data_IF_053507492453
#
_entry.id   IF_053507492453
#
_cell.length_a   1.000
_cell.length_b   1.000
_cell.length_c   1.000
_cell.angle_alpha   90.00
_cell.angle_beta   90.00
_cell.angle_gamma   90.00
#
_symmetry.space_group_name_H-M   'P 1'
#
loop_
_entity.id
_entity.type
_entity.pdbx_description
1 polymer ?
#
# COMPACT_ATOMS: atom_id res chain seq x y z
N UNK A 1 6.43 -17.27 -18.94
CA UNK A 1 7.27 -16.64 -17.62
C UNK A 1 6.30 -15.83 -16.76
N UNK A 2 6.22 -15.77 -15.44
CA UNK A 2 5.39 -14.95 -14.93
C UNK A 2 5.86 -14.06 -14.02
N UNK A 3 6.01 -12.87 -14.26
CA UNK A 3 6.49 -12.50 -12.93
C UNK A 3 5.95 -12.48 -11.68
N UNK A 4 6.90 -12.21 -10.54
CA UNK A 4 6.34 -12.17 -9.49
C UNK A 4 6.59 -11.04 -8.71
N UNK A 5 5.89 -10.93 -7.46
CA UNK A 5 5.94 -9.62 -6.96
C UNK A 5 6.24 -10.07 -5.12
N UNK A 6 7.63 -10.47 -5.31
CA UNK A 6 7.86 -10.93 -3.92
C UNK A 6 8.77 -9.84 -3.14
N UNK A 7 8.89 -8.87 -3.46
CA UNK A 7 9.91 -8.03 -2.48
C UNK A 7 9.01 -6.77 -2.26
N UNK A 8 9.60 -5.96 -1.04
CA UNK A 8 8.64 -5.26 -0.13
C UNK A 8 8.09 -4.14 -0.49
N UNK A 9 7.99 -3.90 -1.71
CA UNK A 9 7.26 -2.41 -2.39
C UNK A 9 6.44 -3.55 -3.50
N UNK A 10 6.05 -5.12 -3.28
CA UNK A 10 5.40 -5.40 -4.43
C UNK A 10 5.76 -5.11 -6.41
N UNK A 11 7.03 -4.81 -6.23
CA UNK A 11 7.29 -4.21 -7.70
C UNK A 11 7.46 -5.35 -8.95
N UNK A 12 7.23 -5.15 -10.00
CA UNK A 12 7.67 -6.74 -10.76
C UNK A 12 8.77 -6.65 -10.62
N UNK A 13 8.60 -8.00 -10.64
CA UNK A 13 10.27 -9.14 -10.91
C UNK A 13 10.11 -10.07 -12.06
N UNK A 14 10.48 -9.08 -13.27
CA UNK A 14 10.24 -10.28 -14.47
C UNK A 14 11.30 -10.81 -15.05
N UNK A 15 10.79 -12.26 -14.97
CA UNK A 15 12.11 -13.49 -15.54
C UNK A 15 12.49 -13.27 -16.54
N UNK A 16 13.64 -13.72 -16.81
CA UNK A 16 14.51 -13.75 -18.06
C UNK A 16 14.09 -13.99 -19.37
N UNK A 17 13.76 -13.44 -20.12
CA UNK A 17 13.08 -13.52 -21.43
C UNK A 17 11.41 -13.06 -21.45
N UNK A 18 10.88 -12.55 -20.53
CA UNK A 18 9.65 -12.25 -19.62
C UNK A 18 9.34 -10.89 -19.99
N UNK A 19 8.14 -10.53 -20.33
CA UNK A 19 7.66 -8.79 -20.46
C UNK A 19 8.55 -8.77 -22.23
N UNK A 20 8.35 -9.48 -23.17
CA UNK A 20 9.21 -8.74 -24.50
C UNK A 20 8.20 -8.22 -25.04
N UNK A 21 8.93 -6.80 -25.47
CA UNK A 21 7.60 -5.68 -26.04
C UNK A 21 7.25 -4.89 -25.24
N UNK A 22 7.57 -4.86 -24.27
CA UNK A 22 6.94 -4.24 -22.82
C UNK A 22 7.71 -4.49 -21.63
N UNK A 23 8.98 -4.40 -21.35
CA UNK A 23 9.91 -4.34 -19.97
C UNK A 23 10.13 -3.36 -19.89
N UNK A 24 9.70 -1.93 -21.03
CA UNK A 24 10.70 -0.91 -20.81
C UNK A 24 9.28 -0.06 -19.85
N UNK A 25 7.68 -0.66 -20.38
CA UNK A 25 6.96 0.03 -19.27
C UNK A 25 6.76 -0.35 -17.82
N UNK A 26 6.98 -1.66 -17.77
CA UNK A 26 7.23 -2.41 -16.47
C UNK A 26 8.25 -1.54 -15.72
N UNK A 27 9.21 -1.40 -16.28
CA UNK A 27 10.68 -0.80 -15.63
C UNK A 27 9.68 0.30 -14.99
N UNK A 28 9.74 1.10 -15.98
CA UNK A 28 8.94 2.63 -15.94
C UNK A 28 7.95 2.25 -14.57
N UNK A 29 6.91 1.43 -14.65
CA UNK A 29 6.37 1.81 -13.89
C UNK A 29 6.41 1.49 -12.34
N UNK A 30 8.00 0.26 -12.11
CA UNK A 30 8.21 0.10 -11.07
C UNK A 30 9.03 1.49 -10.46
N UNK A 31 9.82 2.14 -11.31
CA UNK A 31 10.52 3.53 -10.97
C UNK A 31 9.39 4.33 -10.17
N UNK A 32 8.33 4.51 -10.55
CA UNK A 32 7.00 5.48 -10.44
C UNK A 32 6.80 4.69 -9.03
N UNK A 33 6.48 3.67 -8.72
CA UNK A 33 6.15 2.85 -7.41
C UNK A 33 7.34 3.06 -6.49
N UNK A 34 8.84 3.34 -6.86
CA UNK A 34 9.60 3.48 -5.68
C UNK A 34 9.56 4.93 -5.45
N UNK A 35 8.95 6.16 -6.22
CA UNK A 35 8.89 7.71 -5.88
C UNK A 35 7.72 7.11 -5.13
N UNK A 36 6.92 6.58 -5.37
CA UNK A 36 5.66 6.50 -4.66
C UNK A 36 5.80 6.01 -3.06
N UNK A 37 6.22 5.15 -3.09
CA UNK A 37 6.74 4.42 -1.76
C UNK A 37 7.66 5.41 -0.83
N UNK A 38 8.48 6.26 -1.50
CA UNK A 38 9.29 7.56 -1.00
C UNK A 38 8.35 8.83 -0.15
N UNK A 39 7.09 8.46 -0.80
CA UNK A 39 6.30 9.94 -0.62
C UNK A 39 5.29 10.07 0.21
N UNK A 40 3.97 10.19 0.04
CA UNK A 40 3.04 10.41 0.82
C UNK A 40 2.04 9.89 0.15
N UNK A 41 0.96 9.34 0.90
CA UNK A 41 -0.41 9.15 0.60
C UNK A 41 -1.60 8.71 1.63
N UNK A 42 -2.40 9.26 0.80
CA UNK A 42 -3.75 8.89 1.86
C UNK A 42 -4.86 8.29 1.71
N UNK A 43 -5.19 7.27 2.24
CA UNK A 43 -6.21 6.04 2.28
C UNK A 43 -7.46 6.70 3.00
N UNK A 44 -8.58 6.61 2.64
CA UNK A 44 -9.81 6.74 2.90
C UNK A 44 -10.43 5.40 3.58
N UNK A 45 -10.71 5.35 4.81
CA UNK A 45 -11.59 4.39 5.45
C UNK A 45 -13.13 4.69 5.14
N UNK A 46 -13.37 4.00 4.44
CA UNK A 46 -15.20 4.43 4.03
C UNK A 46 -16.15 3.73 5.00
N UNK A 47 -17.15 4.79 4.92
CA UNK A 47 -18.21 4.87 5.92
C UNK A 47 -18.36 4.87 7.52
N UNK A 48 -17.19 5.10 8.31
CA UNK A 48 -17.55 4.46 9.41
C UNK A 48 -17.22 2.95 9.77
N UNK A 49 -16.02 2.39 9.06
CA UNK A 49 -15.95 0.99 8.88
C UNK A 49 -15.37 0.70 10.63
N UNK A 50 -15.63 -0.55 11.37
CA UNK A 50 -14.85 -0.88 12.17
C UNK A 50 -13.53 -1.51 11.65
N UNK A 51 -13.33 -1.96 10.62
CA UNK A 51 -12.28 -2.82 10.15
C UNK A 51 -12.19 -2.43 8.90
N UNK A 52 -10.91 -2.06 8.52
CA UNK A 52 -10.35 -1.95 7.24
C UNK A 52 -8.90 -2.16 6.80
N UNK A 53 -9.03 -2.93 5.56
CA UNK A 53 -7.96 -3.51 4.86
C UNK A 53 -7.28 -2.66 4.01
N UNK A 54 -5.72 -2.65 4.23
CA UNK A 54 -4.91 -1.77 2.78
C UNK A 54 -4.16 -2.91 2.79
N UNK A 55 -4.24 -2.79 1.04
CA UNK A 55 -3.11 -3.94 0.48
C UNK A 55 -2.11 -3.08 -0.31
N UNK A 56 -0.99 -3.68 -0.24
CA UNK A 56 -0.17 -3.12 -1.27
C UNK A 56 -0.58 -4.00 -2.68
N UNK A 57 -0.95 -3.31 -3.40
CA UNK A 57 -0.82 -3.71 -4.87
C UNK A 57 0.09 -4.22 -5.93
N UNK A 58 0.44 -5.23 -6.48
CA UNK A 58 1.29 -5.83 -7.00
C UNK A 58 1.28 -5.47 -8.15
N UNK A 59 2.71 -4.81 -8.12
CA UNK A 59 2.82 -3.85 -9.25
C UNK A 59 2.11 -2.79 -10.19
N UNK A 60 0.92 -2.04 -9.25
CA UNK A 60 0.52 -0.99 -9.44
C UNK A 60 0.44 0.17 -8.34
N UNK A 61 -0.39 1.26 -8.92
CA UNK A 61 -0.50 2.16 -7.45
C UNK A 61 -1.39 1.64 -6.27
N UNK A 62 -0.59 2.35 -4.98
CA UNK A 62 -1.40 2.22 -4.41
C UNK A 62 -1.19 3.13 -2.69
N UNK A 63 -2.04 3.98 -2.06
CA UNK A 63 -1.36 4.92 -1.14
C UNK A 63 -1.26 4.07 0.03
N UNK A 64 -1.16 3.11 0.32
CA UNK A 64 -0.72 2.45 1.58
C UNK A 64 0.90 2.40 1.19
N UNK A 65 1.87 2.25 0.32
CA UNK A 65 2.66 2.27 -0.12
C UNK A 65 3.62 3.02 -0.03
N UNK A 66 2.91 4.10 0.45
CA UNK A 66 3.66 5.19 1.03
C UNK A 66 4.53 4.82 1.94
N UNK A 67 5.52 5.95 1.88
CA UNK A 67 6.32 5.67 3.93
C UNK A 67 5.57 6.56 4.54
N UNK A 68 5.24 7.52 4.31
CA UNK A 68 4.19 8.38 5.11
C UNK A 68 2.51 8.47 4.75
N UNK A 69 1.81 7.91 5.87
CA UNK A 69 0.32 6.87 5.07
C UNK A 69 -0.52 7.86 6.40
N UNK A 70 -2.21 8.64 5.51
CA UNK A 70 -2.59 9.48 6.14
C UNK A 70 -4.23 8.49 6.18
N UNK A 71 -4.59 8.19 6.70
CA UNK A 71 -5.67 7.85 7.00
C UNK A 71 -6.84 8.55 7.24
N UNK A 72 -8.00 8.67 6.39
CA UNK A 72 -9.12 9.71 7.06
C UNK A 72 -10.78 8.81 7.01
N UNK A 73 -11.33 9.92 7.20
CA UNK A 73 -12.68 9.17 7.18
C UNK A 73 -13.75 9.99 8.54
N UNK A 74 -14.53 9.49 8.85
CA UNK A 74 -15.17 9.42 9.64
C UNK A 74 -15.83 8.40 10.65
N UNK A 75 -15.16 8.38 11.66
CA UNK A 75 -15.04 6.99 12.54
C UNK A 75 -16.80 7.63 14.20
N UNK A 76 -17.08 6.23 14.66
CA UNK A 76 -17.52 6.69 15.61
C UNK A 76 -17.34 5.25 16.55
N UNK A 77 -16.23 4.50 15.87
CA UNK A 77 -15.69 3.88 16.98
C UNK A 77 -14.14 3.75 16.42
N UNK A 78 -13.41 2.88 17.70
CA UNK A 78 -12.02 2.24 17.20
C UNK A 78 -11.96 1.69 15.80
N UNK A 79 -11.32 1.64 14.68
CA UNK A 79 -10.81 1.10 13.91
C UNK A 79 -9.52 0.20 13.60
N UNK A 80 -10.47 -0.85 12.91
CA UNK A 80 -8.37 -2.13 13.28
C UNK A 80 -8.49 -1.70 11.72
N UNK A 81 -6.86 -1.46 10.97
CA UNK A 81 -7.06 -1.43 9.94
C UNK A 81 -5.49 -2.60 9.99
N UNK A 82 -5.56 -3.20 9.08
CA UNK A 82 -4.89 -4.68 8.63
C UNK A 82 -4.15 -3.98 7.11
N UNK A 83 -2.59 -4.46 7.04
CA UNK A 83 -1.66 -4.06 6.12
C UNK A 83 -1.99 -5.77 5.57
N UNK A 84 -1.80 -5.59 4.22
CA UNK A 84 -1.79 -6.62 3.73
C UNK A 84 -0.70 -6.33 2.79
N UNK A 85 0.30 -7.24 1.84
CA UNK A 85 -0.09 -8.46 2.73
C UNK A 85 1.34 -8.89 3.66
N UNK A 86 0.88 -10.32 4.87
CA UNK A 86 1.81 -9.69 6.24
C UNK A 86 2.96 -10.05 5.63
N UNK A 87 4.07 -10.71 4.67
CA UNK A 87 4.77 -10.85 4.50
C UNK A 87 6.13 -9.53 3.72
N UNK A 88 5.48 -8.28 4.46
CA UNK A 88 6.41 -7.55 3.60
C UNK A 88 6.76 -7.02 4.90
N UNK A 89 7.60 -6.66 4.75
CA UNK A 89 8.26 -5.91 5.88
C UNK A 89 9.02 -4.17 5.52
N UNK A 90 8.86 -3.50 5.97
CA UNK A 90 9.13 -1.72 5.83
C UNK A 90 8.84 -0.85 7.01
N UNK A 91 9.33 0.34 6.78
CA UNK A 91 8.93 1.17 7.97
C UNK A 91 8.03 1.98 7.29
N UNK A 92 7.34 3.02 7.65
CA UNK A 92 5.77 3.95 7.77
C UNK A 92 6.00 5.07 8.98
N UNK A 93 5.38 5.76 8.59
CA UNK A 93 5.12 6.73 9.21
C UNK A 93 3.25 6.67 8.94
N UNK A 94 2.32 6.79 9.93
CA UNK A 94 1.33 6.65 10.04
C UNK A 94 1.05 7.76 10.61
N UNK A 95 -0.37 8.35 10.08
CA UNK A 95 -1.30 9.61 10.34
C UNK A 95 -2.80 9.13 10.81
N UNK A 96 -3.24 9.25 11.89
CA UNK A 96 -4.70 9.32 12.15
C UNK A 96 -5.42 10.48 11.72
N UNK A 97 -5.64 10.97 10.63
CA UNK A 97 -6.87 12.18 9.96
C UNK A 97 -8.06 12.11 10.19
N UNK A 98 -7.95 10.78 11.14
CA UNK A 98 -9.91 10.61 11.10
C UNK A 98 -10.67 11.29 11.77
N UNK A 99 -12.16 11.65 11.38
CA UNK A 99 -12.89 12.60 12.52
C UNK A 99 -13.41 11.79 13.37
N UNK A 100 -14.27 11.77 14.70
CA UNK A 100 -14.77 11.22 15.53
C UNK A 100 -13.98 10.92 16.87
N UNK A 101 -12.77 11.62 16.77
CA UNK A 101 -11.93 11.49 17.63
C UNK A 101 -11.78 9.61 18.39
N UNK A 102 -11.64 9.14 17.35
CA UNK A 102 -11.76 7.60 17.51
C UNK A 102 -9.92 7.12 17.43
N UNK A 103 -9.31 6.04 18.27
CA UNK A 103 -8.33 6.07 17.99
C UNK A 103 -8.24 4.73 16.47
N UNK A 104 -7.32 4.45 15.90
CA UNK A 104 -6.58 3.71 14.79
C UNK A 104 -6.14 2.15 15.48
N UNK A 105 -6.33 1.58 15.37
CA UNK A 105 -5.15 0.24 15.48
C UNK A 105 -4.54 -0.57 14.24
N UNK A 106 -3.60 -0.67 14.39
CA UNK A 106 -2.52 -0.87 13.06
C UNK A 106 -2.28 -2.47 13.63
N UNK A 107 -2.57 -3.49 12.24
CA UNK A 107 -1.79 -4.80 12.21
C UNK A 107 -1.57 -5.55 10.69
N UNK A 108 -0.85 -6.86 11.05
CA UNK A 108 -0.28 -6.94 9.61
C UNK A 108 -1.09 -8.03 9.54
N UNK A 109 -1.26 -8.48 8.29
CA UNK A 109 -2.42 -9.45 8.01
C UNK A 109 -2.24 -9.87 6.72
#
# INVERSE_FOLDING_TARGET
MASSYVNDLRLNEMATGDASGTWGTTTNTNLELIGEALGYGTEGITTNADTHTSTIANGATDPVRAMYVEYTGTLDSACTITIAPNDISRMQFIENGTSGSQNIIISQG
#
